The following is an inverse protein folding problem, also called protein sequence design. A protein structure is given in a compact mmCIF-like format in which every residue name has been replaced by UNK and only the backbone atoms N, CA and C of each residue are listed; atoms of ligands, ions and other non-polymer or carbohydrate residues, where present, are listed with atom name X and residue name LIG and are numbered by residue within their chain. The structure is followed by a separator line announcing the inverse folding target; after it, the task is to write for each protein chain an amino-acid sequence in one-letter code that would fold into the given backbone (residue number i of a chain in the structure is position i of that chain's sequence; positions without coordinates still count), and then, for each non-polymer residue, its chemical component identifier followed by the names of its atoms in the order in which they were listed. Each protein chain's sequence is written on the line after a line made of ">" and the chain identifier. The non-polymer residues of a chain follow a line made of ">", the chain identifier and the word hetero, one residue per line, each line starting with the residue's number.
data_IF_104840910874
#
_entry.id   IF_104840910874
#
_cell.length_a   1.000
_cell.length_b   1.000
_cell.length_c   1.000
_cell.angle_alpha   90.00
_cell.angle_beta   90.00
_cell.angle_gamma   90.00
#
_symmetry.space_group_name_H-M   'P 1'
#
loop_
_entity.id
_entity.type
_entity.pdbx_description
1 polymer ?
#
# COMPACT_ATOMS: atom_id res chain seq x y z
N UNK A 1 -0.75 9.07 -16.09
CA UNK A 1 -0.41 9.52 -15.31
C UNK A 1 1.06 8.64 -14.37
N UNK A 2 1.55 8.88 -14.76
CA UNK A 2 3.08 8.32 -13.95
C UNK A 2 3.57 8.65 -12.96
N UNK A 3 3.47 10.18 -12.57
CA UNK A 3 4.27 10.30 -11.14
C UNK A 3 3.14 10.48 -9.79
N UNK A 4 2.19 9.88 -10.09
CA UNK A 4 1.40 9.43 -9.45
C UNK A 4 1.66 8.17 -8.02
N UNK A 5 1.01 9.12 -6.94
CA UNK A 5 1.53 8.13 -6.12
C UNK A 5 0.87 6.74 -5.91
N UNK A 6 0.92 5.56 -5.67
CA UNK A 6 0.42 4.23 -5.44
C UNK A 6 -1.16 4.00 -4.53
N UNK A 7 -0.55 4.93 -3.59
CA UNK A 7 -1.76 4.95 -2.46
C UNK A 7 -3.51 6.34 -2.99
N UNK A 8 -2.82 6.95 -3.86
CA UNK A 8 -3.33 7.56 -4.60
C UNK A 8 -4.07 7.07 -5.41
N UNK A 9 -3.13 6.88 -6.53
CA UNK A 9 -3.98 5.46 -7.74
C UNK A 9 -4.95 4.80 -7.17
N UNK A 10 -4.73 4.28 -5.96
CA UNK A 10 -5.49 3.17 -5.41
C UNK A 10 -7.15 3.49 -4.81
N UNK A 11 -7.19 4.90 -4.77
CA UNK A 11 -7.90 5.94 -4.34
C UNK A 11 -8.84 6.76 -5.32
N UNK A 12 -8.25 6.49 -6.66
CA UNK A 12 -9.00 6.93 -7.75
C UNK A 12 -10.37 6.53 -8.27
N UNK A 13 -11.74 7.26 -7.91
CA UNK A 13 -13.20 6.03 -8.13
C UNK A 13 -12.91 5.97 -9.66
N UNK A 14 -12.15 7.17 -10.53
CA UNK A 14 -12.53 6.51 -12.12
C UNK A 14 -11.33 5.34 -12.75
N UNK A 15 -10.72 5.32 -12.14
CA UNK A 15 -9.53 3.47 -11.90
C UNK A 15 -10.39 2.72 -11.08
N UNK A 16 -10.47 3.27 -9.65
CA UNK A 16 -10.66 1.43 -9.01
C UNK A 16 -11.96 2.12 -8.24
N UNK A 17 -13.04 1.85 -8.78
CA UNK A 17 -14.63 2.79 -7.65
C UNK A 17 -14.74 1.25 -6.27
N UNK A 18 -15.11 2.04 -5.89
CA UNK A 18 -15.18 0.92 -4.47
C UNK A 18 -14.06 1.01 -3.18
N UNK A 19 -12.78 1.12 -4.13
CA UNK A 19 -11.21 0.96 -3.38
C UNK A 19 -11.02 2.07 -2.42
N UNK A 20 -11.83 1.49 -0.63
CA UNK A 20 -11.37 2.13 -0.41
C UNK A 20 -9.99 2.48 1.02
N UNK A 21 -9.83 3.16 1.97
CA UNK A 21 -8.51 3.08 3.18
C UNK A 21 -8.05 1.77 3.01
N UNK A 22 -9.34 0.74 3.74
CA UNK A 22 -8.61 -0.23 4.19
C UNK A 22 -8.23 -1.24 2.63
N UNK A 23 -9.25 -1.29 1.74
CA UNK A 23 -8.00 -1.95 0.78
C UNK A 23 -7.04 -1.63 0.16
N UNK A 24 -6.96 -0.46 -0.38
CA UNK A 24 -5.68 0.22 0.00
C UNK A 24 -4.37 -0.58 0.60
N UNK A 25 -4.87 -0.31 1.95
CA UNK A 25 -3.77 -0.67 2.50
C UNK A 25 -3.09 -1.86 2.53
N UNK A 26 -3.99 -2.98 2.84
CA UNK A 26 -4.34 -4.16 2.44
C UNK A 26 -3.42 -5.03 1.13
N UNK A 27 -3.80 -4.05 0.40
CA UNK A 27 -3.75 -4.34 -0.81
C UNK A 27 -2.30 -4.49 -1.07
N UNK A 28 -1.46 -3.29 -0.72
CA UNK A 28 0.13 -2.56 -0.88
C UNK A 28 0.87 -3.57 -0.08
N UNK A 29 0.13 -3.65 1.01
CA UNK A 29 0.82 -4.71 1.84
C UNK A 29 1.24 -6.15 1.29
N UNK A 30 0.24 -6.84 0.73
CA UNK A 30 0.01 -8.02 -0.22
C UNK A 30 1.16 -8.27 -1.08
N UNK A 31 1.31 -7.13 -2.10
CA UNK A 31 2.00 -6.63 -2.95
C UNK A 31 3.73 -6.25 -2.49
N UNK A 32 3.63 -6.22 -1.22
CA UNK A 32 4.59 -5.48 -0.68
C UNK A 32 5.44 -4.10 -1.02
N UNK A 33 4.62 -3.06 -1.74
CA UNK A 33 5.10 -1.91 -2.48
C UNK A 33 5.10 -1.34 -1.29
N UNK A 34 5.77 -0.67 -0.79
CA UNK A 34 5.78 0.75 -0.40
C UNK A 34 4.87 1.82 -0.55
N UNK A 35 3.60 2.56 0.23
CA UNK A 35 2.94 3.37 -0.28
C UNK A 35 2.94 4.39 -1.26
N UNK A 36 4.32 4.89 -1.02
CA UNK A 36 4.68 6.59 -1.41
C UNK A 36 5.53 5.94 -2.79
N UNK A 37 5.32 5.11 -3.59
CA UNK A 37 5.84 4.69 -4.97
C UNK A 37 5.00 5.29 -5.96
N UNK A 38 5.23 5.75 -6.49
CA UNK A 38 4.48 6.19 -7.84
C UNK A 38 4.97 4.79 -8.66
N UNK A 39 3.41 4.83 -9.41
CA UNK A 39 3.41 4.28 -10.64
C UNK A 39 4.51 3.68 -11.50
N UNK A 40 5.10 4.71 -12.04
CA UNK A 40 6.42 4.54 -12.72
C UNK A 40 7.49 3.71 -11.74
N UNK A 41 7.56 4.11 -10.60
CA UNK A 41 8.84 3.43 -10.43
C UNK A 41 8.25 1.82 -10.32
N UNK A 42 7.44 1.25 -10.82
CA UNK A 42 7.09 -0.14 -10.42
C UNK A 42 7.60 -0.85 -11.45
N UNK A 43 8.16 -2.20 -10.76
CA UNK A 43 8.36 -2.86 -12.24
C UNK A 43 7.16 -3.34 -12.85
N UNK A 44 7.05 -3.56 -14.31
CA UNK A 44 5.46 -4.03 -14.56
C UNK A 44 4.88 -5.37 -14.10
N UNK A 45 5.33 -6.27 -13.79
CA UNK A 45 4.95 -7.27 -12.82
C UNK A 45 4.29 -6.95 -11.85
N UNK A 46 4.81 -6.06 -11.04
CA UNK A 46 4.05 -4.96 -9.76
C UNK A 46 3.05 -4.58 -10.15
N UNK A 47 3.37 -3.94 -11.50
CA UNK A 47 2.10 -3.05 -11.78
C UNK A 47 0.81 -4.16 -11.64
N UNK A 48 1.24 -5.15 -12.87
CA UNK A 48 -0.26 -6.54 -13.04
C UNK A 48 -0.71 -6.97 -11.62
N UNK A 49 0.60 -6.98 -10.52
CA UNK A 49 -0.25 -8.15 -9.68
C UNK A 49 -1.01 -6.98 -8.38
N UNK A 50 -0.56 -5.29 -8.81
CA UNK A 50 -1.11 -4.33 -7.70
C UNK A 50 -2.64 -4.16 -8.59
N UNK A 51 -3.02 -4.86 -10.17
CA UNK A 51 -4.54 -4.56 -10.47
C UNK A 51 -4.72 -5.81 -9.62
N UNK A 52 -4.84 -7.34 -10.28
CA UNK A 52 -5.08 -8.44 -9.75
C UNK A 52 -5.48 -8.49 -8.04
N UNK A 53 -4.46 -7.81 -7.54
CA UNK A 53 -4.61 -7.75 -5.99
C UNK A 53 -5.80 -6.71 -5.46
N UNK A 54 -5.73 -5.60 -6.09
CA UNK A 54 -6.86 -4.54 -6.02
C UNK A 54 -8.40 -5.47 -6.52
N UNK A 55 -8.50 -6.40 -7.33
CA UNK A 55 -9.74 -6.52 -7.48
C UNK A 55 -9.59 -7.82 -6.82
N UNK A 56 -9.22 -8.73 -6.91
CA UNK A 56 -9.48 -9.88 -5.80
C UNK A 56 -10.00 -9.09 -4.49
N UNK A 57 -9.07 -8.85 -3.69
CA UNK A 57 -9.28 -8.26 -2.50
C UNK A 57 -10.37 -7.62 -2.51
N UNK A 58 -10.90 -7.02 -3.29
CA UNK A 58 -12.21 -5.84 -3.67
C UNK A 58 -13.56 -7.40 -3.69
N UNK A 59 -13.59 -8.04 -4.25
CA UNK A 59 -14.69 -9.17 -4.17
C UNK A 59 -14.81 -9.79 -3.02
N UNK A 60 -13.18 -10.55 -2.48
CA UNK A 60 -13.19 -11.00 -0.87
C UNK A 60 -14.24 -9.95 -0.02
N UNK A 61 -13.46 -8.80 -0.11
CA UNK A 61 -14.08 -7.39 1.20
C UNK A 61 -15.56 -7.17 0.25
N UNK A 62 -15.90 -7.81 -0.07
CA UNK A 62 -17.83 -7.57 -0.27
C UNK A 62 -18.06 -8.66 0.00
N UNK A 63 -17.49 -9.81 -0.34
CA UNK A 63 -18.02 -11.20 0.85
C UNK A 63 -17.58 -11.57 2.16
N UNK A 64 -16.63 -10.98 2.43
CA UNK A 64 -16.62 -10.81 3.75
C UNK A 64 -17.06 -9.46 4.69
N UNK A 65 -17.88 -8.50 3.77
CA UNK A 65 -18.63 -7.67 4.24
C UNK A 65 -20.21 -8.12 4.65
N UNK A 66 -20.51 -8.68 3.67
CA UNK A 66 -21.89 -9.73 3.81
C UNK A 66 -21.84 -10.70 4.75
N UNK A 67 -20.73 -11.38 5.01
CA UNK A 67 -20.84 -11.95 6.51
C UNK A 67 -20.32 -11.26 7.56
N UNK A 68 -20.07 -10.39 7.64
CA UNK A 68 -19.62 -9.07 9.26
C UNK A 68 -18.30 -9.98 9.33
N UNK A 69 -17.39 -10.56 8.69
CA UNK A 69 -16.14 -10.76 9.08
C UNK A 69 -14.87 -10.29 8.54
N UNK A 70 -15.16 -8.95 8.08
CA UNK A 70 -13.95 -7.96 7.47
C UNK A 70 -12.41 -7.63 8.55
N UNK A 71 -12.92 -7.55 10.12
CA UNK A 71 -11.87 -7.42 11.00
C UNK A 71 -11.03 -8.60 10.66
N UNK A 72 -11.57 -9.98 10.75
CA UNK A 72 -10.33 -11.01 10.97
C UNK A 72 -10.10 -11.21 10.22
N UNK A 73 -10.01 -10.70 8.48
CA UNK A 73 -9.02 -10.63 7.26
C UNK A 73 -7.74 -9.49 7.54
N UNK A 74 -7.93 -8.44 8.19
CA UNK A 74 -7.03 -7.67 7.98
C UNK A 74 -5.50 -7.86 8.50
N UNK A 75 -4.48 -7.57 8.00
CA UNK A 75 -3.21 -7.95 7.97
C UNK A 75 -2.38 -6.82 8.56
N UNK A 76 -2.23 -5.48 8.09
CA UNK A 76 -2.19 -4.03 7.82
C UNK A 76 -2.85 -3.49 8.92
N UNK A 77 -4.14 -3.50 8.38
CA UNK A 77 -4.70 -2.36 9.12
C UNK A 77 -5.31 -2.10 10.39
N UNK A 78 -4.89 -0.80 10.97
CA UNK A 78 -4.76 -0.66 12.34
C UNK A 78 -4.14 -1.82 13.02
N UNK A 79 -3.21 -2.59 12.83
CA UNK A 79 -2.09 -3.47 13.31
C UNK A 79 -1.00 -2.72 13.87
N UNK A 80 -0.58 -3.07 15.17
CA UNK A 80 0.76 -2.73 15.50
C UNK A 80 2.16 -3.61 15.12
N UNK A 81 1.92 -4.62 14.62
CA UNK A 81 2.84 -5.68 14.73
C UNK A 81 2.62 -6.19 12.87
N UNK A 82 4.00 -6.45 12.34
CA UNK A 82 3.78 -7.17 11.24
C UNK A 82 3.54 -8.45 11.14
N UNK A 83 2.16 -9.23 10.66
CA UNK A 83 2.24 -10.67 10.42
C UNK A 83 3.02 -11.20 9.95
N UNK A 84 4.23 -10.56 8.89
CA UNK A 84 5.43 -11.10 7.61
C UNK A 84 6.65 -11.22 8.40
N UNK A 85 6.74 -10.09 9.31
CA UNK A 85 8.39 -10.29 9.80
C UNK A 85 8.52 -9.79 11.45
N UNK A 86 7.37 -9.79 12.36
CA UNK A 86 6.85 -8.98 13.49
C UNK A 86 7.92 -7.81 13.69
N UNK A 87 8.19 -7.44 12.78
CA UNK A 87 8.13 -5.82 12.91
C UNK A 87 7.02 -4.76 12.96
N UNK A 88 7.54 -3.50 13.50
CA UNK A 88 6.66 -2.38 13.88
C UNK A 88 5.97 -2.03 12.32
N UNK A 89 4.64 -2.05 12.50
CA UNK A 89 3.87 -1.60 11.36
C UNK A 89 3.42 0.17 11.68
N UNK A 90 4.12 0.79 10.33
CA UNK A 90 4.16 2.19 10.76
C UNK A 90 2.49 2.79 10.05
N UNK A 91 1.92 3.99 10.60
CA UNK A 91 0.98 4.86 10.97
C UNK A 91 1.21 6.49 10.20
N UNK A 92 1.20 6.63 8.97
CA UNK A 92 1.75 8.20 8.35
C UNK A 92 0.29 8.41 7.84
N UNK A 93 -0.67 9.86 7.54
CA UNK A 93 -0.49 10.36 6.60
C UNK A 93 -0.37 10.53 5.59
N UNK A 94 -0.49 10.30 4.26
CA UNK A 94 0.35 10.51 3.26
C UNK A 94 -0.91 11.08 1.63
N UNK A 95 -0.75 11.05 0.75
CA UNK A 95 -1.30 11.05 -0.44
C UNK A 95 -2.16 12.96 -0.24
N UNK A 96 -2.26 13.20 -1.77
CA UNK A 96 -2.99 14.30 -1.83
C UNK A 96 -4.39 14.18 -0.85
N UNK A 97 -5.14 13.16 -0.59
CA UNK A 97 -6.08 12.90 0.12
C UNK A 97 -5.87 13.03 1.89
N UNK A 98 -4.66 13.22 2.10
CA UNK A 98 -4.09 12.73 3.05
C UNK A 98 -4.75 11.85 4.42
N UNK A 99 -5.00 10.71 3.86
CA UNK A 99 -5.96 9.59 4.65
C UNK A 99 -4.61 8.69 5.27
N UNK A 100 -5.32 8.37 5.83
CA UNK A 100 -4.24 7.26 7.04
C UNK A 100 -3.66 6.27 6.53
N UNK A 101 -2.36 5.93 6.35
CA UNK A 101 -1.75 4.91 5.82
C UNK A 101 -1.19 3.84 6.40
N UNK A 102 -1.06 2.72 7.06
CA UNK A 102 -0.72 1.83 7.31
C UNK A 102 0.26 0.68 6.38
N UNK A 103 1.70 0.55 6.85
CA UNK A 103 2.28 -0.11 6.22
C UNK A 103 3.54 -0.65 6.90
N UNK A 104 4.34 -1.74 6.28
CA UNK A 104 5.40 -2.30 7.20
C UNK A 104 6.46 -1.95 6.37
N UNK A 105 7.54 -0.83 7.20
CA UNK A 105 8.65 -0.57 6.95
C UNK A 105 9.73 -1.76 5.87
N UNK A 106 9.54 -2.40 6.85
CA UNK A 106 10.76 -3.89 6.69
C UNK A 106 10.25 -4.53 5.30
N UNK A 107 8.68 -4.52 5.18
CA UNK A 107 8.15 -5.66 4.05
C UNK A 107 8.00 -5.35 3.03
N UNK A 108 7.71 -3.55 2.94
CA UNK A 108 7.17 -3.11 1.49
C UNK A 108 8.19 -2.11 1.08
N UNK A 109 8.99 -2.41 0.00
CA UNK A 109 10.23 -1.94 -1.12
C UNK A 109 9.61 -0.69 -1.58
N UNK A 110 10.63 0.02 -1.53
CA UNK A 110 10.95 1.77 -1.56
C UNK A 110 11.01 1.48 -3.31
N UNK A 111 10.58 1.74 -4.87
CA UNK A 111 11.18 1.57 -5.52
C UNK A 111 11.69 2.74 -6.32
N UNK A 112 11.27 3.89 -5.37
CA UNK A 112 12.20 4.97 -5.68
C UNK A 112 13.22 5.09 -5.53
N UNK A 113 13.51 4.55 -4.83
CA UNK A 113 15.03 4.42 -3.87
C UNK A 113 15.96 3.47 -5.33
N UNK A 114 15.18 2.62 -5.53
CA UNK A 114 15.80 1.47 -6.42
C UNK A 114 15.79 1.92 -8.13
N UNK A 115 15.14 3.05 -8.54
CA UNK A 115 15.25 3.40 -9.89
C UNK A 115 16.46 4.75 -9.77
N UNK A 116 16.80 4.92 -8.91
CA UNK A 116 18.07 5.83 -9.35
C UNK A 116 17.93 7.13 -9.21
N UNK A 117 17.80 8.24 -8.46
CA UNK A 117 17.59 9.67 -7.97
C UNK A 117 19.18 9.54 -7.28
N UNK A 118 19.80 10.73 -7.44
CA UNK A 118 21.02 10.90 -6.41
C UNK A 118 20.64 11.42 -4.90
N UNK A 119 21.03 11.53 -3.90
CA UNK A 119 20.96 11.77 -2.67
C UNK A 119 20.20 12.41 -2.01
N UNK A 120 19.42 11.52 -0.45
CA UNK A 120 20.49 11.91 0.32
C UNK A 120 20.26 11.07 1.67
N UNK A 121 21.69 10.55 1.79
CA UNK A 121 21.65 9.64 3.14
C UNK A 121 21.66 11.17 4.11
N UNK A 122 20.95 11.34 5.07
CA UNK A 122 20.68 11.80 6.31
C UNK A 122 22.07 11.07 7.22
N UNK A 123 23.37 10.81 7.43
CA UNK A 123 24.24 10.52 8.16
C UNK A 123 23.91 11.01 9.53
N UNK A 124 23.15 10.07 10.29
CA UNK A 124 23.07 10.46 11.64
C UNK A 124 24.19 10.39 12.21
N UNK A 125 24.88 11.49 12.22
CA UNK A 125 26.10 11.93 13.42
C UNK A 125 25.86 11.84 14.85
N UNK A 126 26.20 11.51 15.86
CA UNK A 126 26.70 10.79 17.60
C UNK A 126 26.34 12.39 17.97
#
# INVERSE_FOLDING_TARGET
>A
MPDVLLCDALLDQRLFSGVGNIIKNEVLFRIRAHPANHICDLPPRKLTELIKQAREYSFDFLRWKRESELKKHWLVHTRRTCPSCGGPVSKVYMGTTHRRTFFCPECQVDYRVASGAPGTKKRNRR
#
